data_IF_648429671534
#
_entry.id   IF_648429671534
#
_cell.length_a   1.000
_cell.length_b   1.000
_cell.length_c   1.000
_cell.angle_alpha   90.00
_cell.angle_beta   90.00
_cell.angle_gamma   90.00
#
_symmetry.space_group_name_H-M   'P 1'
#
loop_
_entity.id
_entity.type
_entity.pdbx_description
1 polymer ?
#
# COMPACT_ATOMS: atom_id res chain seq x y z
N UNK A 1 -1.65 4.93 -13.97
CA UNK A 1 -2.17 3.99 -15.69
C UNK A 1 -1.30 2.74 -15.63
N UNK A 2 -1.90 1.89 -16.53
CA UNK A 2 -0.85 0.65 -17.37
C UNK A 2 0.53 0.85 -16.89
N UNK A 3 1.73 -0.80 -15.94
CA UNK A 3 2.45 -0.77 -15.62
C UNK A 3 3.13 0.13 -15.04
N UNK A 4 2.62 1.41 -14.23
CA UNK A 4 3.01 2.28 -13.29
C UNK A 4 3.06 1.57 -11.93
N UNK A 5 4.21 1.74 -11.01
CA UNK A 5 4.12 1.31 -9.90
C UNK A 5 5.06 2.52 -9.09
N UNK A 6 4.80 2.08 -7.82
CA UNK A 6 5.59 2.33 -6.71
C UNK A 6 6.40 1.69 -5.83
N UNK A 7 8.28 1.98 -6.30
CA UNK A 7 8.79 0.91 -5.27
C UNK A 7 8.72 1.38 -4.32
N UNK A 8 9.01 0.18 -3.10
CA UNK A 8 9.37 -0.43 -1.97
C UNK A 8 9.83 1.44 -1.07
N UNK A 9 9.16 2.11 -0.39
CA UNK A 9 9.34 3.49 0.08
C UNK A 9 8.86 3.09 1.55
N UNK A 10 8.72 4.30 2.34
CA UNK A 10 7.96 4.86 3.41
C UNK A 10 8.12 6.43 2.96
N UNK A 11 7.46 7.10 4.60
CA UNK A 11 7.15 8.23 4.63
C UNK A 11 7.63 9.17 5.86
N UNK A 12 7.88 10.25 5.96
CA UNK A 12 8.37 10.76 7.00
C UNK A 12 8.01 11.58 8.01
N UNK A 13 6.05 11.76 7.89
CA UNK A 13 5.12 12.00 8.04
C UNK A 13 4.57 11.84 9.78
N UNK A 14 3.80 11.78 10.16
CA UNK A 14 3.35 11.04 11.48
C UNK A 14 2.81 9.95 11.15
N UNK A 15 0.96 9.98 10.44
CA UNK A 15 0.68 8.79 9.50
C UNK A 15 0.23 9.07 8.19
N UNK A 16 0.27 7.81 7.37
CA UNK A 16 0.30 7.90 5.94
C UNK A 16 -0.93 7.30 5.59
N UNK A 17 -1.61 7.22 3.99
CA UNK A 17 -2.79 6.94 3.54
C UNK A 17 -3.00 7.03 2.41
N UNK A 18 -3.67 5.93 2.07
CA UNK A 18 -4.62 5.79 0.27
C UNK A 18 -5.53 5.53 0.17
N UNK A 19 -6.69 6.35 -0.61
CA UNK A 19 -7.91 6.59 -0.63
C UNK A 19 -8.01 5.80 -2.37
N UNK A 20 -9.16 4.76 -2.66
CA UNK A 20 -8.99 4.10 -3.87
C UNK A 20 -9.98 4.89 -4.62
N UNK A 21 -9.97 5.91 -5.74
CA UNK A 21 -11.20 6.50 -6.28
C UNK A 21 -11.25 5.93 -7.57
N UNK A 22 -10.60 5.06 -8.32
CA UNK A 22 -10.88 4.35 -9.45
C UNK A 22 -10.01 3.13 -9.45
N UNK A 23 -10.45 2.02 -9.84
CA UNK A 23 -9.60 0.88 -10.28
C UNK A 23 -10.34 0.35 -11.32
N UNK A 24 -9.44 -0.53 -12.38
CA UNK A 24 -10.31 -1.19 -14.00
C UNK A 24 -10.76 -2.27 -13.35
N UNK A 25 -11.34 -2.61 -14.20
CA UNK A 25 -12.07 -4.26 -13.76
C UNK A 25 -11.24 -5.11 -13.99
N UNK A 26 -10.38 -5.37 -14.49
CA UNK A 26 -9.38 -6.32 -14.21
C UNK A 26 -7.48 -5.40 -13.78
N UNK A 27 -7.05 -6.06 -13.26
CA UNK A 27 -5.43 -6.00 -12.64
C UNK A 27 -4.81 -6.87 -13.90
N UNK A 28 -4.90 -7.70 -14.94
CA UNK A 28 -4.56 -8.36 -15.33
C UNK A 28 -4.30 -9.12 -14.74
N UNK A 29 -3.55 -10.36 -15.94
CA UNK A 29 -2.54 -11.90 -15.38
C UNK A 29 -1.70 -12.26 -15.05
N UNK A 30 -1.18 -12.67 -14.06
CA UNK A 30 0.25 -12.45 -13.88
C UNK A 30 0.96 -13.45 -14.81
N UNK A 31 2.22 -13.32 -14.99
CA UNK A 31 3.11 -13.65 -16.29
C UNK A 31 3.94 -14.93 -15.85
N UNK A 32 3.89 -15.45 -13.98
CA UNK A 32 4.12 -16.69 -13.77
C UNK A 32 3.29 -17.83 -13.37
N UNK A 33 2.26 -17.98 -14.57
CA UNK A 33 1.34 -19.12 -14.69
C UNK A 33 1.10 -19.90 -13.63
N UNK A 34 1.98 -20.50 -12.99
CA UNK A 34 2.51 -21.54 -12.03
C UNK A 34 1.99 -21.24 -10.81
N UNK A 35 2.00 -20.13 -10.46
CA UNK A 35 1.88 -19.32 -9.03
C UNK A 35 0.31 -18.77 -8.97
N UNK A 36 -0.32 -19.44 -7.78
CA UNK A 36 -1.95 -19.01 -7.39
C UNK A 36 -1.83 -17.50 -7.15
N UNK A 37 -0.79 -17.24 -6.69
CA UNK A 37 -1.26 -15.60 -6.40
C UNK A 37 -0.64 -14.56 -7.39
N UNK A 38 -1.87 -13.91 -7.61
CA UNK A 38 -1.08 -12.41 -8.83
C UNK A 38 -1.41 -11.45 -7.71
N UNK A 39 -0.33 -10.85 -7.99
CA UNK A 39 0.33 -9.12 -7.39
C UNK A 39 -0.33 -8.11 -8.00
N UNK A 40 -0.63 -8.33 -9.58
CA UNK A 40 -0.79 -7.30 -10.01
C UNK A 40 -1.84 -6.07 -9.86
N UNK A 41 -1.15 -5.09 -9.78
CA UNK A 41 -2.16 -3.86 -9.70
C UNK A 41 -2.31 -3.73 -7.29
N UNK A 42 -2.05 -4.47 -6.74
CA UNK A 42 -1.99 -4.24 -5.41
C UNK A 42 -0.64 -3.68 -4.40
N UNK A 43 -2.15 -2.90 -3.40
CA UNK A 43 -1.18 -2.22 -2.07
C UNK A 43 -0.21 -3.75 -1.83
N UNK A 44 0.73 -3.56 -1.18
CA UNK A 44 1.66 -3.88 -0.30
C UNK A 44 1.97 -3.18 1.09
N UNK A 45 1.45 -4.24 1.91
CA UNK A 45 2.85 -3.48 3.14
C UNK A 45 3.36 -4.82 3.76
N UNK A 46 5.08 -4.01 3.85
CA UNK A 46 5.89 -5.02 4.32
C UNK A 46 6.81 -4.61 5.60
N UNK A 47 6.77 -5.67 6.68
CA UNK A 47 7.46 -5.49 8.07
C UNK A 47 8.05 -6.87 8.63
N UNK A 48 9.16 -6.47 8.66
CA UNK A 48 10.28 -7.50 8.66
C UNK A 48 10.45 -8.53 8.47
N UNK A 49 11.00 -9.64 8.61
CA UNK A 49 11.05 -11.33 8.53
C UNK A 49 10.20 -12.18 8.18
N UNK A 50 10.08 -13.15 7.43
CA UNK A 50 8.99 -13.93 7.83
C UNK A 50 9.29 -14.99 8.36
N UNK A 51 8.53 -15.45 9.87
CA UNK A 51 8.67 -16.54 10.62
C UNK A 51 7.76 -17.47 10.43
N UNK A 52 7.52 -18.61 11.37
CA UNK A 52 6.72 -19.62 11.22
C UNK A 52 5.49 -19.24 11.61
N UNK A 53 4.70 -19.52 10.59
CA UNK A 53 2.69 -19.17 10.29
C UNK A 53 3.10 -17.54 10.65
N UNK A 54 3.95 -16.95 10.19
CA UNK A 54 3.63 -15.79 10.19
C UNK A 54 4.37 -14.61 9.10
N UNK A 55 3.34 -14.45 8.29
CA UNK A 55 3.63 -13.47 6.75
C UNK A 55 4.69 -12.26 7.25
N UNK A 56 5.82 -11.80 6.40
CA UNK A 56 6.02 -11.04 6.26
C UNK A 56 5.39 -9.73 5.82
N UNK A 57 4.13 -9.97 5.43
CA UNK A 57 3.77 -9.01 4.46
C UNK A 57 2.18 -8.95 4.24
N UNK A 58 1.65 -7.93 3.57
CA UNK A 58 -0.17 -8.02 3.32
C UNK A 58 -0.33 -7.46 2.34
N UNK A 59 -0.68 -8.36 1.11
CA UNK A 59 -1.36 -7.37 -0.23
C UNK A 59 -2.75 -7.24 0.12
N UNK A 60 -3.19 -6.23 -0.71
CA UNK A 60 -4.23 -6.06 -0.34
C UNK A 60 -4.40 -5.30 -1.88
N UNK A 61 -5.92 -6.30 -2.54
CA UNK A 61 -6.63 -5.96 -3.68
C UNK A 61 -7.22 -4.33 -3.19
N UNK A 62 -6.58 -3.34 -4.66
CA UNK A 62 -7.67 -2.04 -3.87
C UNK A 62 -9.08 -2.34 -4.68
N UNK A 63 -10.02 -1.52 -4.02
CA UNK A 63 -11.31 -1.14 -3.79
C UNK A 63 -11.73 0.20 -3.78
N UNK A 64 -12.67 0.69 -4.88
CA UNK A 64 -13.30 1.91 -4.58
C UNK A 64 -13.96 2.08 -3.65
N UNK A 65 -13.52 3.41 -2.67
CA UNK A 65 -14.03 4.27 -1.34
C UNK A 65 -13.13 3.14 -0.44
N UNK A 66 -12.54 2.42 0.00
CA UNK A 66 -11.36 1.75 0.96
C UNK A 66 -10.44 2.76 0.82
N UNK A 67 -10.27 3.40 2.22
CA UNK A 67 -9.12 3.75 2.82
C UNK A 67 -8.17 3.53 3.50
N UNK A 68 -7.17 3.48 3.23
CA UNK A 68 -5.98 2.55 3.94
C UNK A 68 -5.10 3.77 5.23
N UNK A 69 -4.95 3.59 6.34
CA UNK A 69 -4.30 4.16 7.37
C UNK A 69 -3.15 3.34 7.33
N UNK A 70 -1.90 4.33 7.66
CA UNK A 70 -0.77 3.20 8.69
C UNK A 70 0.11 4.07 9.00
N UNK A 71 1.00 3.55 9.83
CA UNK A 71 2.02 4.50 10.39
C UNK A 71 2.73 4.70 9.07
N UNK A 72 3.56 6.30 9.49
CA UNK A 72 4.81 6.59 8.27
C UNK A 72 5.62 5.78 7.74
N UNK A 73 6.12 5.23 8.88
CA UNK A 73 7.01 3.88 8.60
C UNK A 73 7.12 3.23 8.04
N UNK A 74 5.66 2.35 7.86
CA UNK A 74 5.56 1.32 6.91
C UNK A 74 5.71 1.18 5.98
N UNK A 75 6.71 0.20 5.61
CA UNK A 75 7.29 -0.17 4.19
C UNK A 75 6.18 -0.26 3.26
N UNK A 76 6.16 -0.10 2.25
CA UNK A 76 4.90 -0.69 1.51
C UNK A 76 5.25 -0.09 -0.11
N UNK A 77 5.26 -0.66 -0.61
CA UNK A 77 4.39 -1.07 -2.58
C UNK A 77 3.44 -0.82 -3.03
N UNK A 78 3.21 -0.41 -4.49
CA UNK A 78 2.51 -0.53 -5.40
C UNK A 78 2.86 -0.98 -6.67
N UNK A 79 2.56 -2.65 -7.08
CA UNK A 79 2.16 -3.47 -7.59
C UNK A 79 1.78 -2.80 -9.34
N UNK A 80 2.58 -3.01 -10.00
CA UNK A 80 1.87 -2.58 -11.40
C UNK A 80 0.65 -3.66 -11.69
N UNK A 81 -0.06 -3.04 -12.50
CA UNK A 81 -1.72 -3.50 -13.31
C UNK A 81 -0.89 -3.77 -14.74
N UNK A 82 -1.50 -4.88 -15.64
CA UNK A 82 -1.94 -5.27 -16.64
C UNK A 82 -2.89 -4.99 -17.25
N UNK A 83 -3.25 -4.64 -18.09
CA UNK A 83 -4.42 -4.24 -18.88
C UNK A 83 -5.04 -2.75 -18.75
N UNK A 84 -6.19 -2.13 -19.99
CA UNK A 84 -6.52 -1.41 -20.34
C UNK A 84 -7.70 -0.50 -19.11
N UNK A 85 -7.41 0.90 -18.97
CA UNK A 85 -8.13 1.44 -17.74
C UNK A 85 -7.11 2.69 -16.62
N UNK A 86 -8.09 2.74 -15.66
CA UNK A 86 -7.19 3.68 -14.66
C UNK A 86 -7.55 3.00 -13.28
N UNK A 87 -6.13 3.41 -12.87
CA UNK A 87 -6.08 3.06 -11.33
C UNK A 87 -5.89 4.80 -10.37
N UNK A 88 -6.91 5.25 -10.17
CA UNK A 88 -7.04 6.42 -9.53
C UNK A 88 -7.11 6.60 -8.15
N UNK A 89 -5.91 7.03 -7.38
CA UNK A 89 -5.67 6.83 -6.01
C UNK A 89 -5.53 8.36 -5.53
N UNK A 90 -5.91 8.86 -4.30
CA UNK A 90 -5.41 9.71 -3.47
C UNK A 90 -4.67 9.47 -2.21
N UNK A 91 -3.28 9.99 -1.88
CA UNK A 91 -2.41 9.35 -1.04
C UNK A 91 -2.23 10.69 -0.21
N UNK A 92 -2.03 10.86 0.99
CA UNK A 92 -1.87 12.10 1.72
C UNK A 92 -0.97 11.70 2.55
N UNK A 93 -0.80 12.33 3.88
CA UNK A 93 -0.01 12.24 4.89
C UNK A 93 -0.56 13.33 6.06
N UNK A 94 -0.59 12.70 7.03
CA UNK A 94 -1.39 13.27 8.44
C UNK A 94 -0.39 14.08 9.33
N UNK A 95 0.03 15.02 9.72
CA UNK A 95 0.91 15.72 10.99
C UNK A 95 -0.24 15.56 11.99
N UNK A 96 -0.11 14.87 13.36
CA UNK A 96 -0.66 14.64 14.25
C UNK A 96 0.05 16.08 15.15
N UNK A 97 -0.99 17.12 15.84
CA UNK A 97 -0.55 17.87 17.15
C UNK A 97 0.58 17.00 17.54
N UNK A 98 1.64 18.07 17.82
CA UNK A 98 3.04 17.82 18.22
C UNK A 98 2.86 17.07 19.55
N UNK A 99 1.95 17.92 20.69
CA UNK A 99 1.59 17.49 22.03
C UNK A 99 1.16 16.23 22.05
N UNK A 100 0.51 15.92 21.30
CA UNK A 100 0.27 14.53 21.11
C UNK A 100 0.62 13.80 20.91
N UNK A 101 1.46 14.15 19.82
CA UNK A 101 2.50 12.91 18.64
C UNK A 101 3.91 12.57 19.94
N UNK A 102 4.20 13.68 20.63
CA UNK A 102 5.64 13.42 21.48
C UNK A 102 4.88 13.05 22.81
N UNK A 103 4.66 11.74 22.92
CA UNK A 103 4.18 10.91 23.87
C UNK A 103 5.71 10.69 24.92
N UNK A 104 7.51 11.61 24.42
CA UNK A 104 8.03 10.87 25.50
C UNK A 104 8.47 12.26 25.72
N UNK A 105 8.14 13.54 25.21
CA UNK A 105 8.66 14.61 25.76
C UNK A 105 8.15 15.31 26.61
N UNK A 106 6.83 14.88 26.35
CA UNK A 106 5.70 15.38 27.77
C UNK A 106 6.59 15.10 29.37
N UNK A 107 7.25 16.36 30.05
CA UNK A 107 7.03 15.98 31.40
C UNK A 107 7.64 17.94 31.62
#
# INVERSE_FOLDING_TARGET
FENEYNPVHYHSSHISGVGYLKVPENLGETSQKSKLQNPNGKLEFIHGTKMFLSESNVKITPKVGDFYLFPHYMMHNVYPFKGKGERRSMSFNVSIDENIFDVFSGK
#
